data_IF_407536915601
#
_entry.id   IF_407536915601
#
_cell.length_a   1.000
_cell.length_b   1.000
_cell.length_c   1.000
_cell.angle_alpha   90.00
_cell.angle_beta   90.00
_cell.angle_gamma   90.00
#
_symmetry.space_group_name_H-M   'P 1'
#
loop_
_entity.id
_entity.type
_entity.pdbx_description
1 polymer ?
#
# COMPACT_ATOMS: atom_id res chain seq x y z
N UNK A 1 -0.59 -1.18 13.92
CA UNK A 1 -1.32 -1.43 13.33
C UNK A 1 -0.50 -0.81 11.64
N UNK A 2 -0.34 -2.05 11.12
CA UNK A 2 1.06 -1.59 9.93
C UNK A 2 0.31 -1.42 8.79
N UNK A 3 -0.33 -0.63 8.59
CA UNK A 3 -1.42 -0.52 7.12
C UNK A 3 -0.56 0.44 6.33
N UNK A 4 0.54 0.00 5.87
CA UNK A 4 1.85 0.62 4.87
C UNK A 4 0.96 0.94 3.18
N UNK A 5 -0.23 0.64 3.15
CA UNK A 5 -0.99 0.96 1.91
C UNK A 5 -2.53 0.88 2.02
N UNK A 6 -3.05 1.59 1.60
CA UNK A 6 -4.96 1.72 2.05
C UNK A 6 -5.13 1.60 0.30
N UNK A 7 -6.25 0.68 -0.32
CA UNK A 7 -6.18 1.15 -1.49
C UNK A 7 -7.81 2.37 -1.71
N UNK A 8 -7.81 3.19 -2.27
CA UNK A 8 -8.90 3.64 -2.44
C UNK A 8 -9.85 3.79 -3.46
N UNK A 9 -11.11 3.12 -3.29
CA UNK A 9 -11.89 2.98 -4.26
C UNK A 9 -12.59 3.93 -4.42
N UNK A 10 -12.93 4.24 -6.08
CA UNK A 10 -13.76 5.29 -6.77
C UNK A 10 -15.14 4.73 -6.78
N UNK A 11 -16.27 4.88 -6.28
CA UNK A 11 -17.98 4.23 -6.50
C UNK A 11 -18.47 5.26 -7.27
N UNK A 12 -18.98 4.80 -8.22
CA UNK A 12 -20.08 5.73 -9.09
C UNK A 12 -21.21 4.58 -9.40
N UNK A 13 -22.60 5.50 -9.21
CA UNK A 13 -23.42 5.06 -9.78
C UNK A 13 -23.59 4.46 -10.94
N UNK A 14 -24.13 3.07 -10.98
CA UNK A 14 -23.63 2.41 -12.26
C UNK A 14 -24.96 2.83 -13.44
N UNK A 15 -26.32 3.76 -12.87
CA UNK A 15 -27.28 3.93 -14.15
C UNK A 15 -26.54 5.50 -14.30
N UNK A 16 -25.82 5.94 -13.30
CA UNK A 16 -25.60 7.16 -14.15
C UNK A 16 -24.09 7.25 -14.99
N UNK A 17 -23.27 5.96 -14.74
CA UNK A 17 -22.10 6.25 -15.65
C UNK A 17 -22.62 5.33 -16.61
N UNK A 18 -23.74 4.83 -17.09
CA UNK A 18 -23.91 4.08 -18.06
C UNK A 18 -24.86 5.32 -19.00
N UNK A 19 -25.15 5.94 -18.46
CA UNK A 19 -25.61 7.16 -19.53
C UNK A 19 -24.54 8.30 -19.48
N UNK A 20 -23.14 8.08 -18.96
CA UNK A 20 -22.34 9.38 -19.56
C UNK A 20 -21.77 8.78 -21.26
N UNK A 21 -21.29 9.47 -21.67
CA UNK A 21 -20.89 9.79 -23.41
C UNK A 21 -19.41 8.54 -23.25
N UNK A 22 -18.97 8.41 -23.90
CA UNK A 22 -17.62 7.63 -24.60
C UNK A 22 -16.28 8.41 -24.07
N UNK A 23 -16.68 10.16 -24.31
CA UNK A 23 -15.56 10.80 -23.79
C UNK A 23 -15.64 11.02 -22.18
N UNK A 24 -17.08 11.23 -21.73
CA UNK A 24 -16.99 11.24 -20.28
C UNK A 24 -16.49 10.33 -19.60
N UNK A 25 -16.58 9.15 -19.98
CA UNK A 25 -16.04 7.87 -19.18
C UNK A 25 -14.67 7.66 -19.45
N UNK A 26 -14.08 8.29 -20.98
CA UNK A 26 -12.84 8.35 -20.87
C UNK A 26 -12.11 9.46 -20.07
N UNK A 27 -12.83 10.30 -19.62
CA UNK A 27 -12.22 11.36 -18.87
C UNK A 27 -12.53 11.31 -17.38
N UNK A 28 -13.25 10.15 -17.06
CA UNK A 28 -13.59 10.44 -15.22
C UNK A 28 -12.11 9.21 -15.44
N UNK A 29 -11.56 7.94 -16.16
CA UNK A 29 -10.50 7.20 -16.40
C UNK A 29 -9.21 7.71 -15.86
N UNK A 30 -9.00 9.19 -16.93
CA UNK A 30 -7.94 10.06 -17.20
C UNK A 30 -7.63 10.77 -15.60
N UNK A 31 -8.76 11.50 -15.04
CA UNK A 31 -8.88 12.27 -13.79
C UNK A 31 -8.43 11.05 -12.54
N UNK A 32 -8.90 10.12 -12.86
CA UNK A 32 -8.93 8.74 -11.64
C UNK A 32 -6.97 8.56 -11.69
N UNK A 33 -6.70 7.96 -12.68
CA UNK A 33 -5.02 7.87 -13.06
C UNK A 33 -4.43 9.21 -12.23
N UNK A 34 -4.50 10.29 -12.73
CA UNK A 34 -4.07 11.63 -12.42
C UNK A 34 -4.22 12.04 -11.43
N UNK A 35 -5.43 11.67 -10.56
CA UNK A 35 -5.76 11.46 -9.18
C UNK A 35 -4.33 11.00 -8.03
N UNK A 36 -4.60 9.75 -8.57
CA UNK A 36 -3.98 8.59 -7.95
C UNK A 36 -2.30 8.99 -8.16
N UNK A 37 -1.35 9.60 -8.90
CA UNK A 37 -0.16 9.88 -8.96
C UNK A 37 0.04 11.23 -8.68
N UNK A 38 -0.74 11.71 -8.84
CA UNK A 38 -0.72 13.38 -7.72
C UNK A 38 -0.74 13.21 -6.35
N UNK A 39 -1.98 12.23 -5.49
CA UNK A 39 -1.63 11.88 -4.36
C UNK A 39 -0.40 11.19 -3.34
N UNK A 40 -0.20 10.54 -4.72
CA UNK A 40 1.20 10.04 -4.35
C UNK A 40 2.43 10.81 -4.34
N UNK A 41 2.73 11.56 -5.09
CA UNK A 41 3.44 12.31 -5.03
C UNK A 41 3.03 13.80 -3.70
N UNK A 42 1.78 14.02 -3.79
CA UNK A 42 1.53 15.16 -2.56
C UNK A 42 1.88 14.57 -1.58
N UNK A 43 1.67 13.25 -0.96
CA UNK A 43 1.97 12.37 0.11
C UNK A 43 3.57 12.42 0.63
N UNK A 44 4.49 12.04 -0.44
CA UNK A 44 5.72 11.84 -0.06
C UNK A 44 6.34 13.38 0.31
N UNK A 45 5.92 14.57 -0.26
CA UNK A 45 6.17 15.41 0.06
C UNK A 45 5.48 16.37 1.23
N UNK A 46 4.33 16.19 1.39
CA UNK A 46 4.03 16.41 2.84
C UNK A 46 4.04 15.73 3.89
N UNK A 47 3.91 14.64 4.00
CA UNK A 47 4.58 13.37 5.26
C UNK A 47 5.87 13.48 5.58
N UNK A 48 6.90 13.72 4.58
CA UNK A 48 8.09 13.97 5.63
C UNK A 48 8.44 15.25 5.79
N UNK A 49 7.39 16.87 5.57
CA UNK A 49 7.97 17.71 6.77
C UNK A 49 6.57 17.58 7.69
N UNK A 50 5.59 16.76 7.50
CA UNK A 50 4.77 16.69 8.86
C UNK A 50 5.73 15.69 10.01
N UNK A 51 6.17 14.73 9.41
CA UNK A 51 7.24 13.85 10.19
C UNK A 51 7.90 14.80 10.99
N UNK A 52 8.47 15.52 10.39
CA UNK A 52 9.87 16.31 11.07
C UNK A 52 8.89 17.39 12.23
N UNK A 53 7.93 17.67 11.43
CA UNK A 53 7.11 18.64 12.76
C UNK A 53 6.75 17.77 14.03
N UNK A 54 5.70 16.83 13.98
CA UNK A 54 5.82 16.03 15.06
C UNK A 54 6.99 15.51 15.81
N UNK A 55 8.28 15.00 14.87
CA UNK A 55 9.14 14.73 15.83
C UNK A 55 10.12 15.54 16.53
N UNK A 56 10.07 16.82 16.03
CA UNK A 56 10.75 17.94 16.67
C UNK A 56 9.73 19.10 17.62
N UNK A 57 8.72 18.71 16.84
CA UNK A 57 7.89 19.95 17.82
C UNK A 57 6.81 19.42 18.76
N UNK A 58 6.68 18.27 18.77
CA UNK A 58 5.13 17.49 19.63
C UNK A 58 5.62 16.61 20.01
N UNK A 59 6.87 15.91 20.59
CA UNK A 59 7.94 14.65 21.05
C UNK A 59 7.55 13.72 20.64
N UNK A 60 6.99 13.39 19.26
CA UNK A 60 6.73 11.83 18.60
C UNK A 60 7.69 11.14 18.57
N UNK A 61 7.67 10.06 19.27
CA UNK A 61 8.58 8.84 19.45
C UNK A 61 8.84 8.27 18.25
N UNK A 62 9.66 7.86 17.11
CA UNK A 62 9.77 6.96 16.03
C UNK A 62 10.42 5.95 16.43
N UNK A 63 9.59 4.61 16.30
CA UNK A 63 9.95 2.84 17.46
C UNK A 63 10.20 2.15 15.45
N UNK A 64 10.97 1.50 16.00
CA UNK A 64 11.32 0.77 14.96
C UNK A 64 10.34 -0.78 15.29
N UNK A 65 9.09 -1.41 14.15
CA UNK A 65 8.61 -2.31 14.01
C UNK A 65 9.78 -3.36 15.06
N UNK A 66 9.41 -4.07 15.86
CA UNK A 66 10.47 -5.36 16.07
C UNK A 66 10.21 -6.82 15.18
N UNK A 67 11.42 -7.22 14.71
CA UNK A 67 11.42 -8.32 13.42
C UNK A 67 10.73 -9.21 13.48
N UNK A 68 10.57 -9.53 15.01
CA UNK A 68 9.96 -10.55 15.22
C UNK A 68 8.25 -10.70 15.00
N UNK A 69 7.92 -9.81 15.25
CA UNK A 69 6.77 -9.40 14.64
C UNK A 69 5.66 -9.60 13.59
N UNK A 70 6.39 -9.17 12.65
CA UNK A 70 6.08 -9.87 11.14
C UNK A 70 5.92 -10.97 11.03
N UNK A 71 7.18 -11.76 11.49
CA UNK A 71 6.96 -13.23 11.31
C UNK A 71 5.59 -13.90 11.88
N UNK A 72 5.23 -13.16 13.15
CA UNK A 72 4.68 -14.01 14.11
C UNK A 72 3.12 -13.28 13.65
N UNK A 73 2.77 -11.92 13.10
CA UNK A 73 1.94 -11.36 12.28
C UNK A 73 1.67 -12.57 10.82
N UNK A 74 2.78 -12.65 9.93
CA UNK A 74 2.36 -13.54 9.08
C UNK A 74 2.02 -14.90 8.93
N UNK A 75 2.28 -15.78 10.00
CA UNK A 75 2.00 -16.60 10.67
C UNK A 75 0.85 -16.74 11.08
N UNK A 76 -0.12 -15.78 11.34
CA UNK A 76 -1.29 -15.71 12.31
C UNK A 76 -2.33 -15.62 11.20
N UNK A 77 -2.02 -14.59 10.00
CA UNK A 77 -2.67 -14.46 8.93
C UNK A 77 -3.05 -15.46 7.80
N UNK A 78 -1.48 -15.88 7.67
CA UNK A 78 -1.64 -16.99 7.00
C UNK A 78 -2.64 -18.30 7.17
N UNK A 79 -2.75 -18.83 8.64
CA UNK A 79 -3.51 -19.40 9.60
C UNK A 79 -4.90 -19.29 9.21
N UNK A 80 -5.52 -17.98 9.15
CA UNK A 80 -6.62 -17.23 9.50
C UNK A 80 -6.96 -17.93 7.72
N UNK A 81 -6.22 -17.19 7.14
CA UNK A 81 -6.37 -17.54 5.06
C UNK A 81 -6.65 -18.94 5.30
N UNK A 82 -5.97 -20.32 5.63
CA UNK A 82 -6.18 -21.37 4.84
C UNK A 82 -7.18 -21.80 5.75
N UNK A 83 -7.93 -21.60 7.23
CA UNK A 83 -9.01 -21.73 7.10
C UNK A 83 -10.70 -21.27 6.83
N UNK A 84 -10.26 -19.92 6.30
CA UNK A 84 -11.28 -19.54 5.60
C UNK A 84 -11.09 -20.19 3.92
N UNK A 85 -10.16 -20.35 3.55
CA UNK A 85 -9.92 -20.95 2.36
C UNK A 85 -10.77 -22.90 2.04
N UNK A 86 -10.30 -23.59 3.48
CA UNK A 86 -10.98 -24.77 3.46
C UNK A 86 -12.75 -24.71 3.93
N UNK A 87 -13.30 -23.21 4.18
CA UNK A 87 -14.32 -23.03 4.69
C UNK A 87 -15.64 -22.59 3.40
N UNK A 88 -14.65 -22.15 2.18
CA UNK A 88 -15.20 -21.32 1.34
C UNK A 88 -14.25 -21.61 -0.18
N UNK A 89 -15.19 -22.57 -1.23
CA UNK A 89 -14.29 -22.59 -2.35
C UNK A 89 -14.21 -21.57 -2.97
N UNK A 90 -14.72 -20.53 -3.23
CA UNK A 90 -14.90 -19.01 -3.78
C UNK A 90 -13.18 -18.55 -3.18
N UNK A 91 -13.35 -18.40 -1.86
CA UNK A 91 -12.74 -17.79 -0.80
C UNK A 91 -11.15 -18.66 -1.46
N UNK A 92 -11.06 -19.52 -1.27
CA UNK A 92 -9.80 -20.76 -1.70
C UNK A 92 -9.43 -20.06 -3.20
N UNK A 93 -10.32 -20.09 -4.05
CA UNK A 93 -9.41 -19.41 -5.65
C UNK A 93 -8.90 -18.12 -5.32
N UNK A 94 -9.87 -17.19 -4.76
CA UNK A 94 -9.24 -16.04 -4.97
C UNK A 94 -7.66 -15.75 -3.71
N UNK A 95 -7.53 -16.99 -2.15
CA UNK A 95 -6.84 -16.83 -2.26
C UNK A 95 -5.43 -17.60 -3.14
N UNK A 96 -5.85 -18.36 -3.84
CA UNK A 96 -4.83 -18.66 -4.77
C UNK A 96 -3.88 -18.03 -5.42
N UNK A 97 -5.20 -17.18 -6.35
CA UNK A 97 -4.31 -16.40 -7.19
C UNK A 97 -4.04 -15.35 -6.63
N UNK A 98 -4.07 -14.70 -5.44
CA UNK A 98 -3.12 -13.97 -4.81
C UNK A 98 -1.88 -14.13 -4.36
N UNK A 99 -1.79 -15.35 -3.81
CA UNK A 99 -0.54 -16.00 -3.76
C UNK A 99 0.15 -16.27 -4.62
N UNK A 100 -0.33 -16.89 -6.08
CA UNK A 100 0.45 -16.60 -7.43
C UNK A 100 0.71 -15.48 -7.69
N UNK A 101 0.10 -14.46 -7.74
CA UNK A 101 0.49 -13.11 -7.63
C UNK A 101 1.67 -12.87 -6.68
N UNK A 102 1.40 -13.06 -5.48
CA UNK A 102 2.41 -12.69 -4.71
C UNK A 102 3.89 -13.16 -4.97
N UNK A 103 4.06 -14.51 -5.30
CA UNK A 103 4.77 -15.18 -5.64
C UNK A 103 5.77 -14.60 -6.31
N UNK A 104 5.27 -13.87 -7.66
CA UNK A 104 5.88 -12.99 -8.60
C UNK A 104 6.23 -11.58 -8.33
N UNK A 105 5.57 -10.70 -7.16
CA UNK A 105 5.64 -9.86 -7.26
C UNK A 105 6.53 -9.50 -5.58
N UNK A 106 6.52 -10.03 -5.11
CA UNK A 106 7.14 -9.58 -3.79
C UNK A 106 8.50 -9.19 -4.12
N UNK A 107 8.77 -10.49 -4.24
CA UNK A 107 10.24 -10.64 -4.34
C UNK A 107 10.93 -9.12 -5.41
N UNK A 108 10.57 -8.83 -6.49
CA UNK A 108 10.87 -7.89 -7.13
C UNK A 108 10.62 -6.73 -6.09
N UNK A 109 9.17 -6.68 -5.45
CA UNK A 109 9.22 -5.18 -4.85
C UNK A 109 9.90 -4.93 -3.66
N UNK A 110 10.16 -5.84 -2.60
CA UNK A 110 10.87 -6.17 -1.51
C UNK A 110 12.06 -6.03 -1.63
N UNK A 111 12.93 -5.94 -2.56
CA UNK A 111 14.27 -6.02 -3.18
C UNK A 111 14.58 -4.45 -3.46
N UNK A 112 13.77 -4.11 -4.59
CA UNK A 112 13.40 -2.53 -4.77
C UNK A 112 13.08 -1.30 -3.50
N UNK A 113 12.54 -2.02 -2.74
CA UNK A 113 11.91 -0.62 -1.68
C UNK A 113 13.10 -1.14 -0.33
N UNK A 114 13.75 -2.17 -0.21
CA UNK A 114 14.88 -2.15 0.22
C UNK A 114 16.39 -1.19 0.34
N UNK A 115 16.53 -1.30 -1.58
CA UNK A 115 17.71 -0.58 -2.03
C UNK A 115 17.49 1.00 -1.67
N UNK A 116 16.37 1.37 -2.12
CA UNK A 116 15.66 2.56 -1.74
C UNK A 116 15.42 3.32 -0.25
N UNK A 117 15.37 2.06 0.48
CA UNK A 117 15.33 2.20 2.06
C UNK A 117 16.98 2.28 2.35
N UNK A 118 17.75 1.47 1.67
CA UNK A 118 19.21 2.02 2.41
C UNK A 118 19.88 2.81 1.73
N UNK A 119 19.59 3.38 0.20
CA UNK A 119 20.33 4.32 -0.24
C UNK A 119 19.81 5.67 0.65
N UNK A 120 18.16 5.72 1.12
CA UNK A 120 17.83 6.76 1.97
C UNK A 120 18.63 7.55 3.59
N UNK A 121 18.82 5.98 3.87
CA UNK A 121 19.99 5.88 5.35
C UNK A 121 21.50 6.30 5.14
N UNK A 122 21.65 6.01 4.08
CA UNK A 122 23.27 6.36 3.32
C UNK A 122 23.37 7.78 3.33
N UNK A 123 22.19 8.01 3.02
CA UNK A 123 22.22 9.65 2.18
C UNK A 123 21.59 10.78 3.95
N UNK A 124 21.41 10.08 4.74
CA UNK A 124 20.64 10.70 5.86
C UNK A 124 22.25 11.10 6.65
N UNK A 125 22.96 10.28 6.50
CA UNK A 125 24.31 9.56 7.27
C UNK A 125 25.13 10.66 6.85
N UNK A 126 25.23 11.31 5.72
CA UNK A 126 25.98 11.97 4.41
C UNK A 126 25.65 13.74 5.10
N UNK A 127 24.30 13.64 6.09
CA UNK A 127 23.85 15.18 6.05
C UNK A 127 24.30 15.64 7.44
N UNK A 128 25.23 14.88 8.56
CA UNK A 128 25.36 15.10 9.81
C UNK A 128 26.85 15.22 10.26
#
# INVERSE_FOLDING_TARGET
LHQVVVNADFYLNGDVYDSLSATEKKALEVAANASLSKSQSYRIGTNGAALKDLTENHGVILEDTPADYFTEYMAAAKKLLEEAAAENEFFAEVWQSQKDFADIVVPFWAGAQTSNASLGRAHADTLK
#
